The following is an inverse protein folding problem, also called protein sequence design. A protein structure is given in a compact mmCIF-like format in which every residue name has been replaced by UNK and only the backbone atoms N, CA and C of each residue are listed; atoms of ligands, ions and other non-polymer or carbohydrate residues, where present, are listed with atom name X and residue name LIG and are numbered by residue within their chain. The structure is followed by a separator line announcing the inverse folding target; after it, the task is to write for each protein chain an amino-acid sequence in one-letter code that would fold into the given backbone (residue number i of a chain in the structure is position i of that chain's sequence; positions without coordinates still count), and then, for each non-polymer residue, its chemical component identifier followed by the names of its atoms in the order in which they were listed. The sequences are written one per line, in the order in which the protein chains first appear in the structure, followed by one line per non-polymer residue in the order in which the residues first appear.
data_IF_693251919475
#
_entry.id   IF_693251919475
#
_cell.length_a   1.000
_cell.length_b   1.000
_cell.length_c   1.000
_cell.angle_alpha   90.00
_cell.angle_beta   90.00
_cell.angle_gamma   90.00
#
_symmetry.space_group_name_H-M   'P 1'
#
loop_
_entity.id
_entity.type
_entity.pdbx_description
1 polymer ?
#
# COMPACT_ATOMS: atom_id res chain seq x y z
N UNK A 1 17.17 -1.20 -11.44
CA UNK A 1 18.05 -1.50 -10.29
C UNK A 1 16.67 -1.63 -9.77
N UNK A 2 16.74 -3.45 -9.02
CA UNK A 2 15.76 -3.65 -7.85
C UNK A 2 15.79 -3.48 -6.36
N UNK A 3 16.65 -2.66 -5.89
CA UNK A 3 17.15 -2.31 -4.85
C UNK A 3 16.41 -2.03 -3.93
N UNK A 4 15.61 -1.05 -4.36
CA UNK A 4 14.63 -0.21 -3.41
C UNK A 4 13.39 -1.39 -3.19
N UNK A 5 12.81 -2.03 -4.52
CA UNK A 5 11.73 -3.25 -4.03
C UNK A 5 12.24 -4.33 -3.17
N UNK A 6 13.32 -4.84 -3.71
CA UNK A 6 13.41 -6.45 -2.89
C UNK A 6 14.05 -5.81 -0.92
N UNK A 7 14.71 -4.84 -1.04
CA UNK A 7 14.98 -4.30 -0.01
C UNK A 7 13.37 -3.35 1.00
N UNK A 8 12.24 -3.59 0.42
CA UNK A 8 11.20 -2.70 1.26
C UNK A 8 11.13 -1.39 1.46
N UNK A 9 12.01 -0.73 0.52
CA UNK A 9 12.16 0.58 0.60
C UNK A 9 10.63 1.45 -0.21
N UNK A 10 10.04 1.00 -1.00
CA UNK A 10 9.47 1.10 -2.11
C UNK A 10 7.86 0.85 -1.04
N UNK A 11 8.05 -0.14 -0.73
CA UNK A 11 7.14 -0.21 0.80
C UNK A 11 6.97 0.60 1.85
N UNK A 12 8.17 1.32 2.40
CA UNK A 12 8.29 2.40 3.06
C UNK A 12 8.02 3.25 2.96
N UNK A 13 8.23 3.96 1.83
CA UNK A 13 7.50 5.54 1.42
C UNK A 13 6.08 4.81 0.89
N UNK A 14 5.39 4.14 1.02
CA UNK A 14 3.94 4.29 0.67
C UNK A 14 3.28 4.00 1.89
N UNK A 15 4.28 3.33 2.88
CA UNK A 15 3.86 3.65 4.68
C UNK A 15 3.69 5.07 4.95
N UNK A 16 4.61 5.70 4.42
CA UNK A 16 4.81 7.03 5.11
C UNK A 16 3.77 7.73 4.71
N UNK A 17 3.52 7.92 3.24
CA UNK A 17 2.35 8.58 2.51
C UNK A 17 0.72 8.02 3.06
N UNK A 18 0.80 7.13 3.92
CA UNK A 18 -0.42 6.36 4.07
C UNK A 18 -0.59 6.72 5.70
N UNK A 19 0.12 6.97 6.09
CA UNK A 19 0.46 7.30 7.57
C UNK A 19 0.10 9.15 7.59
N UNK A 20 0.61 9.63 6.58
CA UNK A 20 0.16 11.16 6.46
C UNK A 20 -1.27 11.61 6.10
N UNK A 21 -1.69 10.56 5.04
CA UNK A 21 -2.92 10.62 4.48
C UNK A 21 -3.89 10.37 6.08
N UNK A 22 -3.60 9.28 6.79
CA UNK A 22 -4.46 9.12 7.76
C UNK A 22 -4.52 9.74 9.16
N UNK A 23 -3.00 10.45 9.36
CA UNK A 23 -3.02 11.03 11.08
C UNK A 23 -2.11 12.41 10.58
N UNK A 24 -1.78 12.84 9.85
CA UNK A 24 -1.40 14.42 9.31
C UNK A 24 0.38 14.27 9.70
N UNK A 25 0.21 12.88 10.08
CA UNK A 25 2.42 12.78 10.00
C UNK A 25 2.50 11.44 10.33
N UNK A 26 4.79 11.86 9.80
CA UNK A 26 4.78 10.22 9.61
C UNK A 26 4.77 9.19 10.76
N UNK A 27 5.02 7.87 10.57
CA UNK A 27 5.30 7.03 11.77
C UNK A 27 6.15 7.76 12.63
N UNK A 28 6.54 7.41 14.06
CA UNK A 28 6.91 7.34 15.33
C UNK A 28 8.40 6.58 15.26
N UNK A 29 7.89 4.92 14.86
CA UNK A 29 8.77 4.10 14.66
C UNK A 29 8.65 3.38 13.28
N UNK A 30 9.64 2.93 12.67
CA UNK A 30 9.95 2.17 11.48
C UNK A 30 10.54 0.97 11.28
N UNK A 31 10.16 -0.29 11.70
CA UNK A 31 10.76 -1.78 11.15
C UNK A 31 10.51 -1.92 9.65
N UNK A 32 11.79 -2.49 9.40
CA UNK A 32 11.45 -2.82 7.59
C UNK A 32 12.75 -3.87 7.77
N UNK A 33 11.98 -4.72 6.86
CA UNK A 33 12.72 -6.16 6.78
C UNK A 33 12.27 -6.72 5.13
N UNK A 34 13.33 -6.31 4.04
CA UNK A 34 13.14 -6.69 2.88
C UNK A 34 12.68 -8.26 2.49
N UNK A 35 12.56 -8.46 1.33
CA UNK A 35 12.17 -9.91 1.13
C UNK A 35 14.12 -10.35 0.48
N UNK A 36 15.28 -9.62 0.61
CA UNK A 36 16.51 -9.65 0.64
C UNK A 36 16.68 -10.54 1.88
N UNK A 37 15.78 -10.42 3.08
CA UNK A 37 16.23 -10.75 4.24
C UNK A 37 15.63 -12.12 4.29
N UNK A 38 14.82 -13.11 3.89
CA UNK A 38 14.49 -14.29 3.87
C UNK A 38 15.23 -15.36 4.01
N UNK A 39 15.17 -15.82 4.93
CA UNK A 39 16.18 -17.29 5.10
C UNK A 39 15.12 -18.29 4.28
N UNK A 40 16.04 -19.40 3.94
CA UNK A 40 14.85 -20.55 3.27
C UNK A 40 14.19 -21.35 4.24
N UNK A 41 14.24 -21.54 5.76
CA UNK A 41 13.71 -22.09 6.32
C UNK A 41 12.51 -21.10 6.23
N UNK A 42 12.36 -20.16 6.35
CA UNK A 42 10.94 -19.04 6.11
C UNK A 42 10.45 -19.24 4.92
N UNK A 43 11.07 -19.75 3.14
CA UNK A 43 10.50 -19.65 2.21
C UNK A 43 9.74 -21.02 2.46
N UNK A 44 10.29 -22.32 2.85
CA UNK A 44 9.87 -23.45 3.38
C UNK A 44 8.79 -23.88 3.78
N UNK A 45 8.89 -22.63 5.04
CA UNK A 45 7.21 -22.42 5.35
C UNK A 45 6.19 -21.70 5.02
N UNK A 46 6.21 -21.05 3.60
CA UNK A 46 5.92 -20.70 3.01
C UNK A 46 5.61 -21.05 1.84
N UNK A 47 6.33 -22.11 1.60
CA UNK A 47 5.62 -23.08 0.37
C UNK A 47 4.65 -24.24 1.24
N UNK A 48 4.33 -24.58 2.57
CA UNK A 48 4.06 -25.32 3.35
C UNK A 48 2.48 -25.59 2.46
N UNK A 49 1.96 -26.45 2.58
CA UNK A 49 0.29 -26.47 2.39
C UNK A 49 -0.64 -25.66 3.10
N UNK A 50 -1.24 -24.90 2.60
CA UNK A 50 -2.24 -23.88 3.44
C UNK A 50 -1.82 -22.53 3.86
N UNK A 51 0.06 -22.53 3.16
CA UNK A 51 0.40 -20.86 3.26
C UNK A 51 0.71 -20.25 2.56
N UNK A 52 1.34 -19.00 2.38
CA UNK A 52 1.63 -18.42 1.77
C UNK A 52 2.63 -17.36 2.61
N UNK A 53 3.89 -16.80 1.90
CA UNK A 53 4.88 -16.28 1.84
C UNK A 53 4.58 -14.38 1.44
N UNK A 54 4.31 -13.58 2.00
CA UNK A 54 3.87 -12.21 1.83
C UNK A 54 5.00 -11.06 2.07
N UNK A 55 5.45 -9.93 1.37
CA UNK A 55 5.77 -8.83 1.95
C UNK A 55 4.45 -8.07 2.59
N UNK A 56 4.50 -8.19 3.80
CA UNK A 56 3.32 -7.32 4.77
C UNK A 56 3.79 -6.03 4.81
N UNK A 57 3.37 -5.18 4.56
CA UNK A 57 3.20 -3.54 5.28
C UNK A 57 2.19 -3.38 6.28
N UNK A 58 2.50 -3.45 7.36
CA UNK A 58 1.55 -2.42 8.38
C UNK A 58 1.31 -1.15 9.18
N UNK A 59 0.58 -0.45 9.48
CA UNK A 59 0.68 0.80 10.17
C UNK A 59 -0.66 0.78 11.03
N UNK A 60 0.05 1.17 12.41
CA UNK A 60 -1.05 1.09 13.66
C UNK A 60 -0.90 2.25 14.23
N UNK A 61 -2.14 2.99 14.61
CA UNK A 61 -1.92 3.92 16.27
C UNK A 61 -2.23 3.13 17.09
N UNK A 62 -1.31 3.18 18.37
CA UNK A 62 -1.13 2.82 18.97
C UNK A 62 -0.64 3.29 20.33
N UNK A 63 -1.85 3.72 21.19
CA UNK A 63 -0.99 4.56 22.41
C UNK A 63 -0.63 5.85 22.04
N UNK A 64 -1.26 7.12 21.03
CA UNK A 64 -0.79 8.11 20.44
C UNK A 64 0.41 8.15 19.99
N UNK A 65 0.72 7.02 19.12
CA UNK A 65 1.90 6.40 18.26
C UNK A 65 1.70 5.47 17.27
N UNK A 66 2.53 6.49 16.50
CA UNK A 66 2.03 5.47 15.04
C UNK A 66 3.11 4.61 14.49
N UNK A 67 3.21 3.31 14.57
CA UNK A 67 4.36 2.09 14.37
C UNK A 67 4.20 1.74 12.99
N UNK A 68 5.18 1.33 12.11
CA UNK A 68 5.15 1.22 10.72
C UNK A 68 6.06 -0.03 11.20
N UNK A 69 5.61 -1.19 9.97
CA UNK A 69 6.39 -1.92 9.85
C UNK A 69 6.14 -3.17 8.81
N UNK A 70 7.54 -2.92 7.79
CA UNK A 70 7.35 -3.72 6.32
C UNK A 70 8.29 -5.27 7.01
N UNK A 71 7.51 -6.45 6.63
CA UNK A 71 8.53 -7.59 6.72
C UNK A 71 7.70 -8.53 6.08
N UNK A 72 8.79 -9.73 5.78
CA UNK A 72 8.58 -11.24 4.71
C UNK A 72 7.56 -12.16 6.32
N UNK A 73 6.26 -12.55 6.01
CA UNK A 73 4.92 -13.11 6.53
C UNK A 73 4.65 -14.55 6.19
N UNK A 74 4.44 -15.15 6.92
CA UNK A 74 3.68 -16.73 6.53
C UNK A 74 2.03 -16.29 6.90
N UNK A 75 1.04 -16.16 5.66
CA UNK A 75 0.17 -16.19 6.30
C UNK A 75 -0.89 -17.13 5.96
N UNK A 76 -2.06 -17.73 6.35
CA UNK A 76 -2.37 -19.04 6.20
C UNK A 76 -2.92 -18.09 4.50
N UNK A 77 -3.24 -19.39 3.59
CA UNK A 77 -3.16 -18.95 2.18
C UNK A 77 -4.85 -18.60 1.94
N UNK A 78 -5.95 -18.47 2.91
CA UNK A 78 -7.30 -18.17 3.27
C UNK A 78 -7.32 -16.63 3.36
N UNK A 79 -6.25 -16.13 4.22
CA UNK A 79 -5.70 -14.86 4.38
C UNK A 79 -6.22 -13.54 3.00
N UNK A 80 -7.10 -12.53 2.88
CA UNK A 80 -7.21 -11.91 2.13
C UNK A 80 -5.72 -11.06 1.86
N UNK A 81 -4.86 -10.95 2.43
CA UNK A 81 -3.66 -10.78 2.22
C UNK A 81 -2.66 -11.60 1.22
N UNK A 82 -3.14 -13.00 1.51
CA UNK A 82 -2.44 -13.75 1.01
C UNK A 82 -2.54 -14.07 -0.79
N UNK A 83 -3.90 -13.77 -0.67
CA UNK A 83 -4.23 -13.56 -2.10
C UNK A 83 -3.88 -12.70 -3.31
N UNK A 84 -2.84 -11.64 -3.12
CA UNK A 84 -2.33 -10.66 -4.03
C UNK A 84 -0.84 -11.66 -4.51
N UNK A 85 -1.36 -11.49 -5.85
CA UNK A 85 -0.42 -12.02 -6.82
C UNK A 85 -0.42 -11.24 -8.23
N UNK A 86 1.34 -11.46 -8.95
CA UNK A 86 1.51 -10.98 -9.91
C UNK A 86 1.64 -9.37 -9.39
N UNK A 87 1.22 -8.23 -10.09
CA UNK A 87 1.07 -7.14 -10.08
C UNK A 87 0.08 -6.81 -9.58
N UNK A 88 -0.78 -7.65 -8.96
CA UNK A 88 -2.35 -7.48 -7.64
C UNK A 88 -1.87 -6.92 -6.23
N UNK A 89 -2.33 -5.59 -5.70
CA UNK A 89 -2.25 -5.55 -4.43
C UNK A 89 -3.85 -5.66 -3.81
N UNK A 90 -2.74 -5.98 -2.37
CA UNK A 90 -4.00 -6.33 -1.45
C UNK A 90 -4.26 -5.35 0.34
N UNK A 91 -5.26 -4.62 0.37
CA UNK A 91 -5.10 -4.15 1.80
C UNK A 91 -6.45 -3.82 2.67
N UNK A 92 -5.99 -4.12 3.97
CA UNK A 92 -7.16 -4.29 4.85
C UNK A 92 -7.15 -2.99 5.49
N UNK A 93 -8.06 -2.17 5.97
CA UNK A 93 -8.10 -1.07 6.66
C UNK A 93 -9.02 -1.35 7.47
N UNK A 94 -8.59 -1.41 9.27
CA UNK A 94 -9.24 -1.40 10.26
C UNK A 94 -9.87 -0.22 11.01
N UNK A 95 -10.89 0.35 10.73
CA UNK A 95 -11.94 1.31 11.58
C UNK A 95 -11.59 1.52 13.20
N UNK A 96 -11.94 2.70 13.56
CA UNK A 96 -12.15 2.70 14.72
C UNK A 96 -13.36 2.51 15.29
N UNK A 97 -14.38 1.88 14.86
CA UNK A 97 -15.40 1.61 15.20
C UNK A 97 -15.49 -0.30 15.37
N UNK A 98 -14.39 -0.68 14.27
CA UNK A 98 -14.10 -1.84 14.61
C UNK A 98 -14.22 -2.48 13.18
N UNK A 99 -15.18 -1.70 12.05
CA UNK A 99 -15.28 -2.34 10.88
C UNK A 99 -13.68 -2.42 10.04
N UNK A 100 -13.61 -3.60 9.67
CA UNK A 100 -12.66 -4.06 8.27
C UNK A 100 -13.28 -3.49 6.64
N UNK A 101 -12.42 -2.28 6.30
CA UNK A 101 -12.83 -2.18 4.76
C UNK A 101 -11.49 -3.14 3.85
N UNK A 102 -11.99 -3.96 3.17
CA UNK A 102 -10.75 -4.74 2.33
C UNK A 102 -11.35 -4.13 0.44
N UNK A 103 -9.60 -3.71 0.32
CA UNK A 103 -9.85 -3.03 -1.22
C UNK A 103 -8.19 -4.33 -1.53
N UNK A 104 -8.96 -4.21 -2.83
CA UNK A 104 -7.42 -5.01 -3.88
C UNK A 104 -8.00 -4.38 -5.45
N UNK A 105 -6.56 -4.32 -5.76
CA UNK A 105 -6.59 -3.46 -6.92
C UNK A 105 -4.89 -4.18 -7.96
N UNK A 106 -4.52 -3.73 -9.12
CA UNK A 106 -3.66 -3.61 -9.42
C UNK A 106 -2.86 -2.60 -10.03
N UNK A 107 -1.85 -2.15 -8.91
CA UNK A 107 -0.60 -0.88 -8.57
C UNK A 107 0.49 -1.12 -10.24
N UNK A 108 0.54 -2.02 -10.55
CA UNK A 108 1.54 -2.00 -11.73
C UNK A 108 1.17 -2.58 -13.12
N UNK A 109 1.85 -2.39 -14.25
CA UNK A 109 1.58 -2.96 -15.58
C UNK A 109 1.18 -1.69 -16.40
N UNK A 110 1.59 -1.79 -17.44
CA UNK A 110 0.91 -1.41 -18.90
C UNK A 110 -0.57 -0.46 -18.79
N UNK A 111 -1.50 -0.98 -18.39
CA UNK A 111 -3.06 -1.03 -18.43
C UNK A 111 -3.27 -0.07 -17.00
N UNK A 112 -2.79 -0.74 -15.59
CA UNK A 112 -3.11 0.42 -14.68
C UNK A 112 -2.40 1.68 -14.64
N UNK A 113 -1.32 1.60 -14.79
CA UNK A 113 -0.32 3.08 -15.29
C UNK A 113 -1.32 3.97 -15.86
N UNK A 114 -1.20 3.73 -17.55
CA UNK A 114 -2.11 4.46 -18.45
C UNK A 114 -3.39 4.69 -17.69
N UNK A 115 -4.01 4.11 -17.21
CA UNK A 115 -5.77 4.64 -16.48
C UNK A 115 -5.28 5.86 -15.48
N UNK A 116 -4.36 5.40 -14.43
CA UNK A 116 -3.84 6.12 -13.60
C UNK A 116 -3.62 7.82 -14.49
N UNK A 117 -2.75 7.67 -15.42
CA UNK A 117 -2.60 9.33 -15.69
C UNK A 117 -3.80 10.09 -16.53
N UNK A 118 -4.37 8.50 -17.43
CA UNK A 118 -5.70 9.32 -17.87
C UNK A 118 -6.47 9.91 -16.88
N UNK A 119 -6.69 9.33 -15.82
CA UNK A 119 -7.25 10.02 -14.34
C UNK A 119 -7.06 11.26 -13.88
N UNK A 120 -5.53 11.59 -13.89
CA UNK A 120 -4.83 12.66 -13.65
C UNK A 120 -5.13 13.81 -14.19
N UNK A 121 -4.98 13.62 -15.96
CA UNK A 121 -5.17 14.54 -17.12
C UNK A 121 -6.60 14.70 -16.89
N UNK A 122 -7.77 14.18 -16.69
CA UNK A 122 -9.18 14.35 -16.61
C UNK A 122 -9.50 14.87 -15.23
N UNK A 123 -8.87 14.66 -14.41
CA UNK A 123 -9.47 15.49 -12.89
C UNK A 123 -8.75 17.08 -13.20
N UNK A 124 -7.04 16.97 -13.83
CA UNK A 124 -7.16 18.36 -14.46
C UNK A 124 -7.77 19.20 -15.61
N UNK A 125 -8.32 18.32 -16.11
CA UNK A 125 -8.90 19.36 -17.30
C UNK A 125 -10.44 19.47 -16.85
N UNK A 126 -10.80 18.78 -15.97
CA UNK A 126 -12.12 19.41 -14.88
C UNK A 126 -11.66 20.56 -13.74
N UNK A 127 -11.11 20.88 -13.57
CA UNK A 127 -10.17 21.36 -12.46
C UNK A 127 -10.13 22.99 -12.96
N UNK A 128 -9.24 23.08 -13.75
CA UNK A 128 -9.22 24.19 -14.85
C UNK A 128 -10.79 24.91 -15.37
N UNK A 129 -11.34 23.79 -15.79
CA UNK A 129 -12.88 24.04 -16.57
C UNK A 129 -13.79 24.74 -15.07
N UNK A 130 -13.77 24.29 -14.09
CA UNK A 130 -14.35 24.81 -12.59
C UNK A 130 -13.92 26.34 -12.13
N UNK A 131 -12.42 26.61 -12.53
CA UNK A 131 -11.67 27.81 -12.37
C UNK A 131 -12.34 28.85 -13.44
N UNK A 132 -12.33 28.72 -14.42
CA UNK A 132 -12.35 29.14 -16.07
C UNK A 132 -14.20 30.06 -15.65
N UNK A 133 -14.86 28.85 -15.36
CA UNK A 133 -16.05 28.97 -15.06
C UNK A 133 -16.60 30.00 -13.66
N UNK A 134 -16.00 29.80 -12.72
CA UNK A 134 -16.02 31.07 -11.50
C UNK A 134 -15.23 31.87 -11.95
N UNK A 135 -14.30 31.84 -12.66
CA UNK A 135 -13.89 33.73 -13.37
C UNK A 135 -14.69 34.20 -13.99
N UNK A 136 -15.37 33.67 -15.27
CA UNK A 136 -15.98 33.84 -16.31
C UNK A 136 -16.94 34.64 -15.28
N UNK A 137 -18.12 33.95 -14.00
CA UNK A 137 -19.38 34.18 -13.32
C UNK A 137 -18.68 35.64 -12.38
N UNK A 138 -17.23 35.78 -12.08
CA UNK A 138 -17.34 36.64 -11.11
C UNK A 138 -16.86 38.84 -11.97
N UNK A 139 -16.86 38.45 -13.38
CA UNK A 139 -16.24 39.48 -14.15
C UNK A 139 -18.20 39.80 -14.64
#
# INVERSE_FOLDING_TARGET
DPTADVSGLDAEHKLRLCSLAAWGREPDELERKGIDTVSAALVEQGQAPGRALKLVASLRHENGRVVARIAPEVLPAEDFLAGARAEGNRAEITLADGNCVRLAGKGAGRWPTTAAVLGDVWNLSRAASVEAAAAAAAA
#
